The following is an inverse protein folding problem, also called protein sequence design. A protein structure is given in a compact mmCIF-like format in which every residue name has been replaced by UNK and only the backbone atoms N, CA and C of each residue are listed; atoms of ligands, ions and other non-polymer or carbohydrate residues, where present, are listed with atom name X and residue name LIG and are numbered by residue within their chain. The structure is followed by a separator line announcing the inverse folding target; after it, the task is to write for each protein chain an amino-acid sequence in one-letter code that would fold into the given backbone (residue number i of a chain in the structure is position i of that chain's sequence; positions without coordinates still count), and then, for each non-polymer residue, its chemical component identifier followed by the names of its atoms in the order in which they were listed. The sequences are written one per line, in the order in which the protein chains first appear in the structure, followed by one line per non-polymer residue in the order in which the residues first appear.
data_IF_294751489831
#
_entry.id   IF_294751489831
#
_cell.length_a   1.000
_cell.length_b   1.000
_cell.length_c   1.000
_cell.angle_alpha   90.00
_cell.angle_beta   90.00
_cell.angle_gamma   90.00
#
_symmetry.space_group_name_H-M   'P 1'
#
loop_
_entity.id
_entity.type
_entity.pdbx_description
1 polymer ?
#
# COMPACT_ATOMS: atom_id res chain seq x y z
N UNK A 1 -1.58 -31.62 12.21
CA UNK A 1 -1.41 -30.42 12.46
C UNK A 1 -0.41 -29.73 11.06
N UNK A 2 -1.36 -28.92 10.24
CA UNK A 2 -0.57 -28.61 8.54
C UNK A 2 -1.38 -27.29 8.21
N UNK A 3 -1.06 -26.33 8.61
CA UNK A 3 -1.91 -24.96 7.95
C UNK A 3 -0.87 -24.04 7.67
N UNK A 4 0.20 -23.74 7.93
CA UNK A 4 1.44 -23.02 7.42
C UNK A 4 1.92 -22.26 6.16
N UNK A 5 1.48 -22.92 5.26
CA UNK A 5 2.57 -22.98 4.36
C UNK A 5 1.59 -22.48 3.23
N UNK A 6 -0.07 -22.41 3.24
CA UNK A 6 -0.61 -21.61 1.17
C UNK A 6 -0.57 -19.95 1.71
N UNK A 7 -0.94 -19.39 3.16
CA UNK A 7 -1.32 -18.11 2.48
C UNK A 7 0.20 -17.17 2.62
N UNK A 8 1.20 -17.54 2.82
CA UNK A 8 2.43 -16.89 2.58
C UNK A 8 2.70 -16.98 1.07
N UNK A 9 2.17 -18.06 0.05
CA UNK A 9 2.48 -18.32 -1.33
C UNK A 9 2.22 -17.26 -2.35
N UNK A 10 0.88 -16.49 -1.66
CA UNK A 10 0.40 -15.57 -2.72
C UNK A 10 1.24 -14.03 -3.04
N UNK A 11 2.45 -13.99 -1.98
CA UNK A 11 3.21 -12.82 -1.72
C UNK A 11 4.37 -12.99 -2.95
N UNK A 12 4.41 -14.56 -2.97
CA UNK A 12 5.61 -14.46 -3.69
C UNK A 12 6.22 -14.22 -5.30
N UNK A 13 5.35 -14.19 -6.14
CA UNK A 13 5.08 -14.30 -7.83
C UNK A 13 4.58 -12.95 -8.39
N UNK A 14 4.22 -11.65 -8.31
CA UNK A 14 3.87 -10.98 -8.89
C UNK A 14 3.96 -9.60 -8.91
N UNK A 15 5.53 -8.99 -8.89
CA UNK A 15 5.21 -7.22 -9.21
C UNK A 15 5.00 -6.51 -8.60
N UNK A 16 4.75 -7.04 -7.42
CA UNK A 16 5.00 -5.65 -5.97
C UNK A 16 6.59 -5.45 -5.30
N UNK A 17 6.53 -3.60 -6.38
CA UNK A 17 8.03 -3.45 -5.90
C UNK A 17 8.66 -3.17 -4.65
N UNK A 18 7.38 -3.01 -3.60
CA UNK A 18 7.53 -2.27 -2.16
C UNK A 18 6.79 -3.63 -1.58
N UNK A 19 7.44 -3.07 -0.23
CA UNK A 19 6.61 -4.09 0.66
C UNK A 19 5.58 -3.35 1.42
N UNK A 20 4.61 -4.03 1.92
CA UNK A 20 3.37 -3.18 2.57
C UNK A 20 3.98 -1.80 3.28
N UNK A 21 4.76 -2.05 3.94
CA UNK A 21 5.29 -1.17 4.96
C UNK A 21 6.12 0.13 4.15
N UNK A 22 6.81 -0.18 3.03
CA UNK A 22 7.21 0.69 2.14
C UNK A 22 5.94 1.42 1.94
N UNK A 23 4.76 0.45 1.32
CA UNK A 23 3.52 1.59 0.74
C UNK A 23 2.91 2.41 1.66
N UNK A 24 2.93 1.89 2.59
CA UNK A 24 1.89 2.81 3.52
C UNK A 24 3.19 3.89 3.79
N UNK A 25 4.06 4.01 4.27
CA UNK A 25 5.08 5.08 4.23
C UNK A 25 5.21 6.46 3.00
N UNK A 26 5.05 5.23 1.87
CA UNK A 26 4.98 6.13 0.69
C UNK A 26 3.59 6.62 0.42
N UNK A 27 2.39 6.27 1.05
CA UNK A 27 0.96 6.56 0.88
C UNK A 27 0.92 8.04 2.15
N UNK A 28 1.63 7.77 3.21
CA UNK A 28 1.75 8.75 4.50
C UNK A 28 2.64 9.71 4.43
N UNK A 29 3.16 9.81 3.06
CA UNK A 29 4.10 10.94 2.58
C UNK A 29 3.34 11.53 1.50
N UNK A 30 3.20 11.25 0.40
CA UNK A 30 2.23 11.01 -0.21
C UNK A 30 1.06 12.07 -0.29
N UNK A 31 -0.17 11.27 1.23
CA UNK A 31 -0.87 12.12 0.81
C UNK A 31 -0.50 13.90 1.77
N UNK A 32 0.10 13.59 2.59
CA UNK A 32 0.75 14.89 2.96
C UNK A 32 1.46 16.07 2.30
N UNK A 33 2.18 15.76 1.25
CA UNK A 33 2.55 16.40 0.32
C UNK A 33 1.54 18.27 -0.43
N UNK A 34 1.90 18.71 -0.48
CA UNK A 34 0.98 19.63 -0.66
C UNK A 34 0.72 19.77 -2.15
N UNK A 35 1.16 19.03 -2.76
CA UNK A 35 0.92 18.85 -4.46
C UNK A 35 -0.07 17.61 -4.69
N UNK A 36 -0.24 16.51 -3.53
CA UNK A 36 -0.73 15.54 -3.96
C UNK A 36 -2.39 15.70 -4.83
N UNK A 37 -3.40 16.66 -4.27
CA UNK A 37 -4.55 17.24 -5.40
C UNK A 37 -4.08 17.32 -6.57
N UNK A 38 -2.70 17.74 -7.24
CA UNK A 38 -2.60 17.97 -8.36
C UNK A 38 -2.22 16.79 -9.13
N UNK A 39 -2.49 15.26 -8.52
CA UNK A 39 -2.12 14.56 -9.33
C UNK A 39 -2.60 14.09 -10.60
N UNK A 40 -1.91 13.40 -11.28
CA UNK A 40 -1.96 13.11 -12.36
C UNK A 40 -1.48 12.12 -13.36
N UNK A 41 -1.90 11.14 -13.71
CA UNK A 41 -2.02 9.51 -13.76
C UNK A 41 -0.99 9.50 -15.33
N UNK A 42 -0.68 10.58 -15.61
CA UNK A 42 -0.13 10.77 -16.74
C UNK A 42 0.99 11.62 -16.70
N UNK A 43 1.58 12.34 -15.30
CA UNK A 43 2.38 12.61 -14.77
C UNK A 43 3.23 11.87 -13.90
N UNK A 44 4.84 12.51 -14.24
CA UNK A 44 5.43 11.62 -13.24
C UNK A 44 6.64 10.75 -14.00
N UNK A 45 7.85 10.24 -13.15
CA UNK A 45 8.60 9.23 -13.55
C UNK A 45 8.66 8.33 -13.60
N UNK A 46 7.57 7.79 -13.23
CA UNK A 46 7.51 6.30 -12.99
C UNK A 46 8.07 5.21 -12.01
N UNK A 47 8.60 5.91 -11.45
CA UNK A 47 9.93 5.48 -10.26
C UNK A 47 8.63 5.46 -8.59
N UNK A 48 8.17 4.83 -8.15
CA UNK A 48 7.38 4.91 -7.09
C UNK A 48 7.88 5.44 -5.85
N UNK A 49 9.14 5.96 -5.71
CA UNK A 49 9.75 6.07 -4.25
C UNK A 49 10.04 7.07 -4.75
N UNK A 50 9.90 7.93 -5.87
CA UNK A 50 9.72 9.36 -6.48
C UNK A 50 8.19 10.09 -6.59
N UNK A 51 7.19 9.15 -7.55
CA UNK A 51 6.32 9.46 -7.88
C UNK A 51 5.70 8.45 -7.77
N UNK A 52 4.75 8.40 -6.65
CA UNK A 52 3.83 7.14 -5.98
C UNK A 52 2.89 7.42 -6.91
N UNK A 53 2.46 6.49 -7.15
CA UNK A 53 1.04 6.11 -7.95
C UNK A 53 -0.10 5.73 -6.80
N UNK A 54 -0.93 6.58 -6.78
CA UNK A 54 -1.67 6.00 -5.33
C UNK A 54 -2.39 4.82 -5.76
N UNK A 55 -3.47 4.92 -6.86
CA UNK A 55 -3.96 3.48 -7.10
C UNK A 55 -3.20 1.91 -6.84
N UNK A 56 -2.09 2.12 -7.16
CA UNK A 56 -1.09 0.75 -7.06
C UNK A 56 -0.59 0.54 -5.79
N UNK A 57 -0.25 2.05 -4.79
CA UNK A 57 -0.33 1.90 -3.37
C UNK A 57 -1.62 1.24 -2.54
N UNK A 58 -2.55 1.75 -2.81
CA UNK A 58 -3.85 1.37 -2.92
C UNK A 58 -4.25 0.04 -2.61
N UNK A 59 -3.93 -0.81 -3.95
CA UNK A 59 -3.78 -1.85 -3.99
C UNK A 59 -2.82 -2.93 -3.33
N UNK A 60 -1.27 -2.21 -2.75
CA UNK A 60 -0.43 -3.09 -2.24
C UNK A 60 -1.44 -2.89 -0.64
N UNK A 61 -1.91 -1.96 -0.52
CA UNK A 61 -2.21 -1.70 0.79
C UNK A 61 -3.18 -3.05 1.28
N UNK A 62 -4.17 -2.57 0.54
CA UNK A 62 -5.80 -3.54 0.50
C UNK A 62 -5.33 -5.56 -0.02
N UNK A 63 -3.80 -5.62 -0.41
CA UNK A 63 -3.41 -6.94 -0.53
C UNK A 63 -3.17 -7.30 0.83
N UNK A 64 -2.33 -6.38 1.03
CA UNK A 64 -1.63 -6.76 2.70
C UNK A 64 -2.57 -6.90 3.97
N UNK A 65 -3.58 -5.98 3.57
CA UNK A 65 -5.12 -6.67 4.82
C UNK A 65 -5.47 -7.76 4.57
N UNK A 66 -5.60 -7.92 3.22
CA UNK A 66 -6.27 -9.42 3.06
C UNK A 66 -5.83 -10.80 3.17
N UNK A 67 -4.07 -10.50 3.65
CA UNK A 67 -3.53 -11.55 3.59
C UNK A 67 -3.21 -11.76 5.03
N UNK A 68 -2.70 -10.29 6.07
CA UNK A 68 -2.13 -10.43 7.32
C UNK A 68 -3.43 -10.99 8.62
N UNK A 69 -3.11 -11.59 9.12
CA UNK A 69 -4.04 -11.58 10.57
C UNK A 69 -5.10 -10.98 11.07
N UNK A 70 -6.12 -10.92 11.52
CA UNK A 70 -7.35 -10.13 11.81
C UNK A 70 -7.06 -8.88 12.36
N UNK A 71 -6.01 -8.96 13.54
CA UNK A 71 -5.47 -8.22 14.60
C UNK A 71 -5.17 -6.87 14.10
N UNK A 72 -4.08 -7.56 12.81
CA UNK A 72 -2.98 -7.09 11.95
C UNK A 72 -3.25 -6.27 10.95
N UNK A 73 -4.54 -6.88 10.22
CA UNK A 73 -5.49 -6.43 9.42
C UNK A 73 -6.25 -5.03 10.21
N UNK A 74 -6.45 -5.09 11.08
CA UNK A 74 -7.62 -4.41 11.62
C UNK A 74 -6.76 -3.24 11.77
N UNK A 75 -5.70 -2.89 12.47
CA UNK A 75 -4.70 -2.04 12.91
C UNK A 75 -4.42 -1.09 11.54
N UNK A 76 -3.99 -1.85 10.66
CA UNK A 76 -3.44 -1.48 9.15
C UNK A 76 -4.79 -0.73 8.47
N UNK A 77 -5.62 -1.36 8.44
CA UNK A 77 -7.16 -0.85 8.00
C UNK A 77 -7.34 0.77 8.71
N UNK A 78 -6.98 0.74 9.78
CA UNK A 78 -7.07 1.81 10.65
C UNK A 78 -6.39 3.11 10.49
N UNK A 79 -5.07 2.79 10.29
CA UNK A 79 -3.63 3.67 10.21
C UNK A 79 -4.22 3.90 8.36
N UNK A 80 -4.92 3.30 6.96
CA UNK A 80 -5.31 3.19 6.21
C UNK A 80 -6.49 4.30 6.05
N UNK A 81 -7.18 4.15 6.59
CA UNK A 81 -8.61 5.21 6.65
C UNK A 81 -8.21 6.52 7.21
N UNK A 82 -7.44 6.70 7.79
CA UNK A 82 -6.86 7.98 9.03
C UNK A 82 -5.89 8.77 8.01
N UNK A 83 -5.33 8.12 6.71
CA UNK A 83 -4.30 8.25 5.74
C UNK A 83 -5.31 8.95 4.81
N UNK A 84 -6.08 8.07 4.27
CA UNK A 84 -7.15 8.24 3.43
C UNK A 84 -8.46 9.32 3.46
N UNK A 85 -8.52 10.37 4.82
CA UNK A 85 -8.92 11.44 5.07
C UNK A 85 -8.53 12.63 4.86
N UNK A 86 -7.10 12.35 4.38
CA UNK A 86 -6.02 13.50 4.36
C UNK A 86 -6.05 13.43 2.54
N UNK A 87 -6.12 12.73 1.91
CA UNK A 87 -6.48 12.04 0.42
C UNK A 87 -7.38 13.36 0.03
#
# INVERSE_FOLDING_TARGET
MGTCTRRARLIQRAALRLSPSDALRAWSWFVRHPWHRLWDPTAGCGVMECCPNPPELRWILDVAVAVLPTKDARTLRKQIAALDEQW
#
